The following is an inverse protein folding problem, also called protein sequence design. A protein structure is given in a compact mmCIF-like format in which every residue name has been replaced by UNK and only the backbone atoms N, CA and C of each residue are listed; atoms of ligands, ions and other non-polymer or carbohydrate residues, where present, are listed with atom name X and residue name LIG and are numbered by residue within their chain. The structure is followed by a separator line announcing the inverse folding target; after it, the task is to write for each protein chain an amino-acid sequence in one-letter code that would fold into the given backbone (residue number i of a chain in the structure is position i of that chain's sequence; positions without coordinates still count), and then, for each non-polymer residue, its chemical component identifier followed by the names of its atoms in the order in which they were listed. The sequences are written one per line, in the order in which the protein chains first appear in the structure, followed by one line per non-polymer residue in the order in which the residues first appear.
data_IF_647079695284
#
_entry.id   IF_647079695284
#
_cell.length_a   1.000
_cell.length_b   1.000
_cell.length_c   1.000
_cell.angle_alpha   90.00
_cell.angle_beta   90.00
_cell.angle_gamma   90.00
#
_symmetry.space_group_name_H-M   'P 1'
#
loop_
_entity.id
_entity.type
_entity.pdbx_description
1 polymer ?
#
# COMPACT_ATOMS: atom_id res chain seq x y z
N UNK A 1 -12.52 -21.75 -7.68
CA UNK A 1 -10.91 -22.10 -7.61
C UNK A 1 -10.22 -20.74 -8.20
N UNK A 2 -9.73 -19.88 -7.62
CA UNK A 2 -8.54 -19.45 -8.54
C UNK A 2 -7.29 -19.91 -8.47
N UNK A 3 -6.53 -20.12 -9.34
CA UNK A 3 -5.03 -21.11 -9.29
C UNK A 3 -4.17 -20.49 -9.52
N UNK A 4 -3.07 -19.77 -7.85
CA UNK A 4 -2.13 -19.03 -8.15
C UNK A 4 -1.43 -19.45 -9.22
N UNK A 5 -0.91 -18.16 -9.32
CA UNK A 5 0.32 -18.40 -10.40
C UNK A 5 1.02 -18.73 -10.13
N UNK A 6 2.27 -19.77 -10.80
CA UNK A 6 3.13 -20.20 -10.60
C UNK A 6 4.07 -19.18 -10.66
N UNK A 7 5.15 -18.89 -9.79
CA UNK A 7 5.88 -17.97 -8.63
C UNK A 7 6.80 -17.74 -10.50
N UNK A 8 7.07 -18.55 -10.91
CA UNK A 8 8.08 -18.63 -12.45
C UNK A 8 7.50 -17.09 -12.99
N UNK A 9 6.01 -17.83 -13.45
CA UNK A 9 5.70 -16.71 -14.81
C UNK A 9 5.31 -15.55 -13.73
N UNK A 10 5.12 -15.12 -12.69
CA UNK A 10 5.11 -14.04 -11.70
C UNK A 10 5.90 -13.55 -11.88
N UNK A 11 7.24 -13.95 -11.77
CA UNK A 11 8.43 -13.00 -12.09
C UNK A 11 9.04 -12.67 -13.19
N UNK A 12 8.43 -13.28 -14.27
CA UNK A 12 8.94 -12.75 -15.67
C UNK A 12 7.70 -11.90 -16.18
N UNK A 13 6.64 -11.73 -15.29
CA UNK A 13 5.70 -10.55 -15.72
C UNK A 13 6.64 -9.47 -15.07
N UNK A 14 6.80 -9.88 -13.62
CA UNK A 14 7.38 -8.53 -12.82
C UNK A 14 8.84 -8.25 -13.44
N UNK A 15 9.70 -8.72 -14.08
CA UNK A 15 11.01 -8.64 -14.82
C UNK A 15 10.77 -7.74 -15.53
N UNK A 16 9.54 -8.11 -16.62
CA UNK A 16 9.71 -7.36 -17.62
C UNK A 16 8.45 -6.52 -17.55
N UNK A 17 8.02 -5.56 -16.26
CA UNK A 17 6.77 -5.05 -15.91
C UNK A 17 6.80 -3.46 -16.77
N UNK A 18 8.07 -2.99 -17.12
CA UNK A 18 8.39 -1.04 -17.47
C UNK A 18 7.61 -1.68 -18.87
N UNK A 19 8.00 -2.68 -19.54
CA UNK A 19 8.54 -3.03 -20.93
C UNK A 19 6.86 -3.12 -21.39
N UNK A 20 6.17 -4.09 -20.95
CA UNK A 20 4.94 -4.30 -20.64
C UNK A 20 4.18 -3.09 -21.25
N UNK A 21 4.52 -1.98 -19.79
CA UNK A 21 3.33 -1.04 -19.70
C UNK A 21 4.00 -0.11 -20.78
N UNK A 22 4.29 0.05 -21.59
CA UNK A 22 5.27 0.35 -22.98
C UNK A 22 4.67 -0.03 -23.87
N UNK A 23 4.90 -1.61 -24.18
CA UNK A 23 4.85 -1.66 -25.45
C UNK A 23 3.40 -2.39 -25.41
N UNK A 24 2.49 -2.99 -24.54
CA UNK A 24 1.36 -3.81 -24.60
C UNK A 24 0.24 -2.88 -25.33
N UNK A 25 -0.38 -3.13 -26.36
CA UNK A 25 -1.59 -2.72 -26.77
C UNK A 25 -2.71 -3.01 -26.30
N UNK A 26 -3.07 -2.34 -24.93
CA UNK A 26 -4.24 -2.90 -23.71
C UNK A 26 -5.75 -3.50 -24.49
N UNK A 27 -6.26 -2.53 -25.33
CA UNK A 27 -7.76 -2.37 -25.55
C UNK A 27 -7.66 -3.84 -26.42
N UNK A 28 -6.80 -3.81 -27.72
CA UNK A 28 -6.69 -5.48 -28.62
C UNK A 28 -6.84 -6.47 -27.71
N UNK A 29 -5.94 -6.59 -26.89
CA UNK A 29 -5.26 -8.16 -25.83
C UNK A 29 -6.41 -8.02 -24.77
N UNK A 30 -7.29 -7.09 -24.34
CA UNK A 30 -8.28 -6.85 -23.15
C UNK A 30 -9.35 -7.36 -23.71
N UNK A 31 -9.67 -7.23 -25.35
CA UNK A 31 -11.13 -7.82 -26.25
C UNK A 31 -10.77 -9.43 -26.73
N UNK A 32 -9.54 -9.99 -26.73
CA UNK A 32 -9.45 -11.39 -27.41
C UNK A 32 -9.61 -12.24 -25.98
N UNK A 33 -8.82 -11.22 -24.73
CA UNK A 33 -8.87 -12.06 -23.41
C UNK A 33 -10.70 -12.28 -23.12
N UNK A 34 -11.37 -11.32 -23.14
CA UNK A 34 -12.54 -11.24 -23.47
C UNK A 34 -13.50 -12.58 -24.02
N UNK A 35 -13.07 -12.38 -25.34
CA UNK A 35 -13.26 -13.38 -26.11
C UNK A 35 -12.82 -14.95 -25.49
N UNK A 36 -11.70 -15.57 -25.13
CA UNK A 36 -11.42 -16.05 -24.57
C UNK A 36 -11.95 -17.10 -23.20
N UNK A 37 -12.90 -15.75 -22.43
CA UNK A 37 -13.77 -16.51 -21.21
C UNK A 37 -12.87 -15.84 -20.11
N UNK A 38 -11.47 -15.23 -19.93
CA UNK A 38 -10.64 -14.87 -18.89
C UNK A 38 -10.98 -13.90 -18.46
N UNK A 39 -11.58 -12.58 -19.07
CA UNK A 39 -12.21 -11.18 -18.47
C UNK A 39 -13.39 -11.15 -18.87
N UNK A 40 -14.05 -10.17 -17.68
CA UNK A 40 -15.60 -9.63 -18.29
C UNK A 40 -15.61 -8.74 -18.65
N UNK A 41 -16.46 -8.33 -19.20
CA UNK A 41 -16.80 -6.80 -19.25
C UNK A 41 -16.48 -5.29 -18.16
N UNK A 42 -17.04 -6.13 -17.12
CA UNK A 42 -16.40 -5.61 -15.90
C UNK A 42 -15.21 -4.90 -15.92
N UNK A 43 -14.31 -6.01 -16.13
CA UNK A 43 -12.79 -5.25 -16.54
C UNK A 43 -12.42 -4.11 -16.80
N UNK A 44 -12.82 -5.13 -18.72
CA UNK A 44 -12.85 -3.52 -19.93
C UNK A 44 -12.87 -2.62 -19.61
N UNK A 45 -14.41 -2.18 -18.52
CA UNK A 45 -14.47 -0.85 -18.29
C UNK A 45 -13.44 -0.30 -17.15
N UNK A 46 -13.46 -0.94 -16.45
CA UNK A 46 -12.76 -0.77 -14.99
C UNK A 46 -11.22 0.05 -15.55
N UNK A 47 -10.59 -1.34 -16.74
CA UNK A 47 -9.45 -0.70 -17.41
C UNK A 47 -9.28 0.51 -17.96
N UNK A 48 -10.45 1.05 -19.10
CA UNK A 48 -10.44 1.86 -19.61
C UNK A 48 -10.79 3.19 -18.60
N UNK A 49 -11.83 3.12 -17.89
CA UNK A 49 -11.87 4.63 -16.66
C UNK A 49 -10.88 4.69 -15.99
N UNK A 50 -9.78 4.26 -15.95
CA UNK A 50 -8.73 4.30 -14.87
C UNK A 50 -8.21 6.01 -15.16
N UNK A 51 -7.61 6.90 -13.98
CA UNK A 51 -7.71 7.95 -13.57
C UNK A 51 -6.38 7.87 -13.28
N UNK A 52 -4.72 8.94 -13.89
CA UNK A 52 -5.42 9.81 -15.13
C UNK A 52 -5.90 8.25 -16.20
N UNK A 53 -5.95 8.91 -17.51
CA UNK A 53 -6.26 7.99 -18.36
C UNK A 53 -5.29 7.90 -19.15
N UNK A 54 -3.65 8.08 -18.49
CA UNK A 54 -2.92 7.22 -19.35
C UNK A 54 -2.75 5.84 -20.29
N UNK A 55 -1.81 5.65 -21.18
CA UNK A 55 -1.64 4.42 -21.60
C UNK A 55 -0.98 3.14 -20.52
N UNK A 56 0.13 3.87 -19.77
CA UNK A 56 0.90 3.26 -18.69
C UNK A 56 -0.20 2.64 -17.57
N UNK A 57 -1.20 3.60 -17.37
CA UNK A 57 -1.65 3.33 -16.03
C UNK A 57 -3.27 2.34 -16.82
N UNK A 58 -3.01 2.29 -17.57
CA UNK A 58 -4.23 1.18 -18.13
C UNK A 58 -3.63 0.25 -18.44
N UNK A 59 -2.66 0.12 -18.96
CA UNK A 59 -1.75 -1.28 -19.09
C UNK A 59 -1.10 -1.95 -17.65
N UNK A 60 -1.26 -1.08 -16.40
CA UNK A 60 -0.81 -1.13 -15.29
C UNK A 60 -2.24 -1.90 -14.46
N UNK A 61 -3.37 -1.32 -15.33
CA UNK A 61 -4.55 -2.05 -14.36
C UNK A 61 -5.00 -2.67 -15.02
N UNK A 62 -4.25 -3.49 -16.13
CA UNK A 62 -4.70 -4.26 -16.81
C UNK A 62 -3.59 -5.68 -16.65
N UNK A 63 -2.60 -5.85 -16.28
CA UNK A 63 -1.69 -6.82 -15.59
C UNK A 63 -1.79 -7.04 -14.75
N UNK A 64 -2.17 -6.00 -13.18
CA UNK A 64 -3.10 -6.37 -11.92
C UNK A 64 -3.79 -7.13 -12.19
N UNK A 65 -4.90 -6.96 -13.07
CA UNK A 65 -6.33 -7.84 -13.12
C UNK A 65 -5.70 -9.45 -13.94
N UNK A 66 -4.38 -9.46 -14.28
CA UNK A 66 -3.85 -10.62 -14.70
C UNK A 66 -3.68 -11.41 -13.84
N UNK A 67 -2.62 -10.89 -13.28
CA UNK A 67 -2.06 -11.41 -11.45
C UNK A 67 -3.42 -11.85 -10.98
N UNK A 68 -4.45 -10.96 -10.56
CA UNK A 68 -5.31 -11.48 -9.54
C UNK A 68 -6.02 -12.62 -10.68
N UNK A 69 -6.31 -13.41 -12.07
CA UNK A 69 -6.62 -14.08 -12.78
C UNK A 69 -5.90 -15.38 -12.92
N UNK A 70 -4.61 -15.41 -12.33
CA UNK A 70 -3.49 -16.62 -12.09
C UNK A 70 -3.51 -16.98 -13.00
N UNK A 71 -2.86 -18.48 -12.87
CA UNK A 71 -2.05 -19.22 -14.22
C UNK A 71 -3.00 -19.07 -15.47
N UNK A 72 -4.43 -19.63 -15.19
CA UNK A 72 -5.06 -19.25 -16.47
C UNK A 72 -5.08 -18.32 -17.36
N UNK A 73 -5.28 -17.34 -16.59
CA UNK A 73 -5.20 -15.55 -16.93
C UNK A 73 -3.87 -15.69 -18.28
N UNK A 74 -2.60 -16.15 -17.22
CA UNK A 74 -1.51 -15.85 -17.65
C UNK A 74 -1.33 -17.04 -19.30
N UNK A 75 -1.94 -17.85 -19.11
CA UNK A 75 -1.51 -18.85 -20.26
C UNK A 75 -2.58 -18.25 -21.29
N UNK A 76 -3.56 -18.32 -21.18
CA UNK A 76 -4.55 -17.27 -22.41
C UNK A 76 -4.18 -15.88 -22.98
N UNK A 77 -3.35 -15.02 -22.00
CA UNK A 77 -2.64 -13.74 -22.04
C UNK A 77 -1.23 -14.07 -23.57
N UNK A 78 -0.70 -15.59 -22.75
CA UNK A 78 0.95 -16.04 -24.13
C UNK A 78 -0.08 -17.11 -25.11
N UNK A 79 -1.16 -17.09 -25.09
CA UNK A 79 -1.56 -17.93 -26.20
C UNK A 79 -2.11 -16.42 -26.92
N UNK A 80 -3.25 -15.36 -26.74
CA UNK A 80 -3.07 -14.45 -27.18
C UNK A 80 -2.11 -13.83 -28.08
N UNK A 81 -1.25 -13.81 -27.32
CA UNK A 81 0.25 -13.11 -28.11
C UNK A 81 1.00 -13.87 -29.07
N UNK A 82 0.46 -15.35 -28.80
CA UNK A 82 1.21 -16.07 -30.29
C UNK A 82 0.25 -16.19 -30.96
N UNK A 83 -1.18 -15.95 -30.90
CA UNK A 83 -1.86 -16.58 -32.22
C UNK A 83 -1.91 -14.76 -32.63
N UNK A 84 -1.56 -13.77 -32.32
CA UNK A 84 -1.40 -12.03 -33.37
C UNK A 84 -0.63 -12.70 -34.98
N UNK A 85 -1.32 -12.60 -35.46
CA UNK A 85 -0.87 -12.98 -37.19
C UNK A 85 0.08 -12.12 -37.65
N UNK A 86 -0.17 -10.51 -36.96
CA UNK A 86 0.54 -9.26 -37.52
C UNK A 86 2.02 -9.54 -37.02
N UNK A 87 2.59 -10.35 -35.46
CA UNK A 87 3.86 -9.90 -35.12
C UNK A 87 4.28 -8.89 -34.31
N UNK A 88 3.06 -7.87 -33.95
CA UNK A 88 3.58 -7.10 -32.71
C UNK A 88 3.77 -7.30 -31.99
N UNK A 89 3.77 -8.31 -31.16
CA UNK A 89 3.86 -8.94 -29.85
C UNK A 89 4.97 -9.72 -29.87
N UNK A 90 6.09 -9.91 -31.31
CA UNK A 90 7.23 -10.99 -30.97
C UNK A 90 8.13 -10.18 -29.75
N UNK A 91 8.48 -8.86 -29.78
CA UNK A 91 9.41 -8.72 -28.83
C UNK A 91 8.97 -8.44 -27.30
N UNK A 92 7.42 -9.07 -27.14
CA UNK A 92 6.68 -8.95 -25.88
C UNK A 92 7.32 -10.79 -25.74
N UNK A 93 6.92 -11.40 -26.38
CA UNK A 93 7.37 -12.89 -26.78
C UNK A 93 8.58 -13.08 -26.47
N UNK A 94 9.71 -13.07 -26.83
CA UNK A 94 11.14 -13.06 -26.21
C UNK A 94 11.30 -12.31 -25.10
N UNK A 95 11.02 -11.16 -24.63
CA UNK A 95 11.23 -10.52 -23.55
C UNK A 95 10.77 -11.64 -21.72
N UNK A 96 9.45 -12.25 -22.53
CA UNK A 96 8.95 -13.09 -21.39
C UNK A 96 9.45 -14.54 -21.80
N UNK A 97 10.34 -14.52 -22.12
CA UNK A 97 10.94 -16.06 -22.48
C UNK A 97 9.88 -17.41 -22.68
N UNK A 98 9.14 -16.87 -23.64
CA UNK A 98 7.70 -18.10 -23.41
C UNK A 98 8.52 -18.64 -24.74
N UNK A 99 8.58 -20.05 -25.10
CA UNK A 99 9.23 -21.05 -25.66
C UNK A 99 7.93 -20.87 -27.18
N UNK A 100 8.79 -20.36 -28.48
CA UNK A 100 8.16 -20.47 -28.99
C UNK A 100 7.41 -21.95 -29.62
N UNK A 101 6.43 -22.16 -29.77
CA UNK A 101 5.52 -22.87 -30.21
C UNK A 101 6.46 -24.01 -30.92
N UNK A 102 7.19 -25.17 -30.74
CA UNK A 102 7.54 -26.48 -31.33
C UNK A 102 6.56 -26.98 -31.85
N UNK A 103 6.46 -26.34 -33.12
CA UNK A 103 5.63 -27.51 -34.14
C UNK A 103 6.04 -28.46 -33.87
N UNK A 104 5.41 -29.46 -32.89
CA UNK A 104 5.37 -31.05 -32.99
C UNK A 104 4.84 -31.45 -34.24
N UNK A 105 6.15 -31.55 -35.08
CA UNK A 105 5.96 -32.38 -36.70
C UNK A 105 6.29 -34.12 -36.03
N UNK A 106 4.85 -34.41 -36.24
CA UNK A 106 5.04 -35.72 -36.18
C UNK A 106 5.58 -37.07 -37.28
N UNK A 107 6.73 -37.48 -36.79
CA UNK A 107 7.04 -38.79 -36.97
C UNK A 107 8.72 -38.93 -36.24
N UNK A 108 8.48 -40.68 -36.51
CA UNK A 108 9.46 -41.24 -35.21
C UNK A 108 10.50 -41.38 -36.10
N UNK A 109 12.02 -41.48 -34.68
CA UNK A 109 12.81 -41.85 -34.34
C UNK A 109 13.84 -43.03 -35.59
N UNK A 110 15.14 -42.29 -35.23
CA UNK A 110 16.83 -43.01 -34.73
C UNK A 110 17.88 -42.04 -34.23
N UNK A 111 18.54 -42.30 -33.05
CA UNK A 111 19.93 -42.45 -32.56
C UNK A 111 20.74 -41.55 -33.21
N UNK A 112 21.66 -41.27 -31.72
CA UNK A 112 22.87 -41.15 -31.93
C UNK A 112 22.47 -39.67 -31.23
N UNK A 113 23.46 -39.43 -30.12
CA UNK A 113 24.69 -39.12 -29.86
C UNK A 113 25.62 -37.52 -29.52
N UNK A 114 26.20 -37.57 -29.26
CA UNK A 114 27.47 -36.51 -28.86
C UNK A 114 27.43 -34.80 -29.34
N UNK A 115 27.17 -33.96 -27.86
CA UNK A 115 28.30 -33.46 -27.51
C UNK A 115 28.34 -32.09 -28.04
N UNK A 116 28.90 -30.61 -27.48
CA UNK A 116 30.06 -29.50 -27.15
C UNK A 116 29.84 -28.13 -27.84
N UNK A 117 29.74 -27.30 -27.35
CA UNK A 117 30.65 -26.05 -27.53
C UNK A 117 29.71 -25.20 -28.49
N UNK A 118 29.60 -23.71 -27.72
CA UNK A 118 30.68 -22.83 -27.64
C UNK A 118 30.25 -21.82 -29.03
N UNK A 119 30.60 -20.56 -28.80
CA UNK A 119 30.98 -18.78 -29.42
C UNK A 119 30.15 -17.91 -30.17
N UNK A 120 30.48 -17.18 -29.82
CA UNK A 120 30.29 -15.79 -31.01
C UNK A 120 28.87 -15.74 -31.92
N UNK A 121 28.71 -13.95 -32.47
CA UNK A 121 29.18 -13.24 -32.49
C UNK A 121 28.17 -11.89 -32.33
N UNK A 122 29.10 -10.64 -31.86
CA UNK A 122 28.74 -9.25 -32.63
C UNK A 122 26.96 -9.02 -33.16
N UNK A 123 27.40 -7.51 -32.28
CA UNK A 123 27.38 -6.23 -32.79
C UNK A 123 26.42 -5.51 -33.51
N UNK A 124 25.72 -4.27 -33.18
CA UNK A 124 24.66 -3.65 -33.38
C UNK A 124 24.05 -2.54 -32.67
N UNK A 125 25.40 -1.06 -33.28
CA UNK A 125 25.41 0.08 -32.80
C UNK A 125 23.73 0.63 -33.33
N UNK A 126 23.24 1.37 -32.52
CA UNK A 126 22.53 2.80 -33.13
C UNK A 126 22.23 3.97 -32.02
N UNK A 127 23.36 4.97 -31.90
CA UNK A 127 22.99 5.87 -31.22
C UNK A 127 21.37 6.92 -31.42
N UNK A 128 20.54 7.36 -30.58
CA UNK A 128 20.41 8.69 -30.56
C UNK A 128 19.99 9.03 -29.30
N UNK A 129 20.75 10.36 -28.72
CA UNK A 129 20.16 11.54 -27.92
C UNK A 129 19.63 12.26 -28.60
N UNK A 130 19.13 13.46 -27.89
CA UNK A 130 18.41 13.41 -26.96
C UNK A 130 16.65 14.30 -26.92
N UNK A 131 16.20 14.45 -25.59
CA UNK A 131 15.57 15.59 -25.27
C UNK A 131 14.75 15.54 -23.46
N UNK A 132 15.65 16.66 -22.82
CA UNK A 132 14.97 17.44 -21.83
C UNK A 132 13.88 18.21 -22.02
N UNK A 133 13.26 17.90 -20.87
CA UNK A 133 12.18 18.81 -21.29
C UNK A 133 11.77 19.08 -19.31
N UNK A 134 12.45 19.75 -19.62
CA UNK A 134 11.45 21.08 -17.78
C UNK A 134 10.25 20.62 -17.40
N UNK A 135 9.77 20.85 -16.01
CA UNK A 135 8.69 20.85 -15.64
C UNK A 135 9.07 21.93 -14.67
N UNK A 136 8.05 23.40 -14.30
CA UNK A 136 7.97 23.81 -13.84
C UNK A 136 6.57 23.23 -12.81
N UNK A 137 6.66 23.45 -11.65
CA UNK A 137 5.24 24.69 -10.47
C UNK A 137 4.02 24.69 -10.96
N UNK A 138 2.74 24.07 -10.34
CA UNK A 138 1.94 24.83 -9.57
C UNK A 138 1.24 23.99 -8.82
N UNK A 139 1.14 24.76 -7.51
CA UNK A 139 0.14 24.87 -6.47
C UNK A 139 -1.26 25.49 -7.22
N UNK A 140 -2.51 24.94 -6.75
CA UNK A 140 -3.49 25.33 -6.02
C UNK A 140 -5.32 24.77 -5.48
N UNK A 141 -5.43 25.62 -4.92
CA UNK A 141 -6.63 24.90 -4.12
C UNK A 141 -8.03 25.17 -4.39
N UNK A 142 -8.78 24.09 -4.10
CA UNK A 142 -10.29 25.10 -3.81
C UNK A 142 -11.22 23.59 -3.31
N UNK A 143 -11.65 24.47 -2.08
CA UNK A 143 -13.20 24.52 -0.90
C UNK A 143 -14.33 23.91 -2.02
N UNK A 144 -14.94 22.96 -1.31
CA UNK A 144 -16.44 23.46 -1.40
C UNK A 144 -17.48 22.43 -0.52
N UNK A 145 -17.86 22.91 0.63
CA UNK A 145 -19.35 21.85 1.35
C UNK A 145 -20.68 21.88 0.37
N UNK A 146 -21.31 21.13 0.28
CA UNK A 146 -22.80 21.65 0.75
C UNK A 146 -23.70 20.23 1.50
N UNK A 147 -24.18 20.83 1.80
CA UNK A 147 -25.94 20.36 2.80
C UNK A 147 -26.46 19.52 1.95
N UNK A 148 -27.01 18.28 2.34
CA UNK A 148 -28.74 18.10 1.59
C UNK A 148 -29.56 17.46 3.40
N UNK A 149 -30.46 17.86 3.44
CA UNK A 149 -31.33 17.10 4.43
C UNK A 149 -32.14 16.38 3.18
N UNK A 150 -33.21 15.58 3.73
CA UNK A 150 -34.50 14.93 3.03
C UNK A 150 -35.59 14.43 3.71
N UNK A 151 -36.55 14.55 4.80
CA UNK A 151 -37.95 13.97 5.02
C UNK A 151 -37.68 12.81 4.56
N UNK A 152 -38.86 11.95 5.08
CA UNK A 152 -40.06 11.32 5.54
C UNK A 152 -40.08 9.58 6.25
N UNK A 153 -40.56 9.30 6.61
CA UNK A 153 -42.21 9.63 6.60
C UNK A 153 -42.85 8.19 8.09
N UNK A 154 -43.99 7.26 8.27
CA UNK A 154 -44.20 7.06 9.56
C UNK A 154 -44.87 5.66 9.20
N UNK A 155 -45.64 5.04 10.45
CA UNK A 155 -46.17 4.40 11.04
C UNK A 155 -45.50 3.87 12.19
N UNK A 156 -46.33 3.15 13.18
CA UNK A 156 -48.26 2.46 13.11
C UNK A 156 -48.06 2.10 15.19
N UNK A 157 -49.62 2.24 14.77
CA UNK A 157 -50.49 1.95 16.02
C UNK A 157 -50.24 1.10 16.98
N UNK A 158 -50.75 1.42 17.99
CA UNK A 158 -51.33 0.10 18.85
C UNK A 158 -52.19 1.21 19.82
N UNK A 159 -53.27 0.13 19.95
CA UNK A 159 -54.15 0.86 21.00
C UNK A 159 -54.73 -0.07 22.29
N UNK A 160 -55.16 0.27 23.24
CA UNK A 160 -55.75 -0.50 24.53
C UNK A 160 -56.10 0.63 25.43
N UNK A 161 -57.69 1.00 25.84
CA UNK A 161 -58.41 0.60 26.55
C UNK A 161 -58.37 1.50 28.34
N UNK A 162 -59.25 2.25 28.58
CA UNK A 162 -59.85 2.06 29.76
C UNK A 162 -61.28 3.10 30.11
N UNK A 163 -62.32 2.31 30.26
CA UNK A 163 -63.76 3.06 29.93
C UNK A 163 -63.78 3.46 32.24
N UNK A 164 -64.08 4.37 32.24
CA UNK A 164 -65.31 5.22 32.88
C UNK A 164 -66.43 4.00 33.79
N UNK A 165 -66.92 4.21 34.95
CA UNK A 165 -68.14 4.68 36.03
C UNK A 165 -68.26 4.59 37.23
N UNK A 166 -68.75 5.35 38.18
CA UNK A 166 -68.79 6.02 39.36
C UNK A 166 -70.15 5.50 39.70
N UNK A 167 -70.48 5.99 40.91
CA UNK A 167 -71.71 5.43 41.68
C UNK A 167 -72.92 5.93 41.95
N UNK A 168 -74.28 5.88 42.05
CA UNK A 168 -75.24 5.99 43.09
C UNK A 168 -76.51 6.80 42.70
N UNK A 169 -77.95 7.10 42.33
CA UNK A 169 -78.85 7.34 43.05
C UNK A 169 -80.05 7.30 42.40
N UNK A 170 -81.17 6.60 43.32
CA UNK A 170 -82.59 6.45 43.34
C UNK A 170 -83.45 5.86 44.77
N UNK A 171 -83.82 7.18 45.33
CA UNK A 171 -84.69 7.95 45.83
C UNK A 171 -85.82 6.69 46.19
N UNK A 172 -86.78 6.76 47.33
CA UNK A 172 -87.32 7.84 48.14
C UNK A 172 -88.71 8.05 47.61
N UNK A 173 -90.04 7.15 47.54
CA UNK A 173 -91.28 7.38 47.04
C UNK A 173 -92.14 6.74 48.06
N UNK A 174 -92.54 6.39 49.30
CA UNK A 174 -93.25 5.86 49.96
C UNK A 174 -93.87 6.29 51.10
N UNK A 175 -94.88 7.50 50.86
CA UNK A 175 -95.29 8.02 52.23
C UNK A 175 -96.10 9.09 51.69
N UNK A 176 -97.34 9.20 51.00
CA UNK A 176 -98.67 9.50 50.99
C UNK A 176 -100.10 8.66 50.82
N UNK A 177 -100.10 7.13 50.66
CA UNK A 177 -101.11 6.50 50.68
C UNK A 177 -101.99 5.89 51.63
N UNK A 178 -102.10 6.87 52.56
CA UNK A 178 -102.53 6.12 53.68
C UNK A 178 -103.83 7.18 54.35
N UNK A 179 -103.76 8.04 54.41
CA UNK A 179 -104.97 9.06 54.77
C UNK A 179 -106.38 8.95 54.21
N UNK A 180 -106.79 8.65 52.84
CA UNK A 180 -108.02 8.81 52.28
C UNK A 180 -108.91 7.28 53.09
N UNK A 181 -108.86 6.49 53.95
CA UNK A 181 -109.64 5.55 54.70
C UNK A 181 -110.50 5.57 55.87
N UNK A 182 -110.43 6.74 56.03
CA UNK A 182 -111.82 7.19 56.78
C UNK A 182 -112.68 8.36 56.55
N UNK A 183 -114.06 8.33 56.42
CA UNK A 183 -115.13 8.72 56.07
C UNK A 183 -115.89 8.17 55.16
N UNK A 184 -116.24 6.92 55.01
CA UNK A 184 -117.52 6.70 54.18
C UNK A 184 -118.51 5.60 54.55
N UNK A 185 -119.63 5.38 55.49
CA UNK A 185 -120.30 4.91 56.14
C UNK A 185 -121.04 5.59 57.10
N UNK A 186 -122.45 5.88 57.92
CA UNK A 186 -123.09 5.15 57.01
C UNK A 186 -124.47 6.21 57.75
N UNK A 187 -125.53 6.33 56.64
CA UNK A 187 -126.59 6.96 56.96
C UNK A 187 -127.98 6.33 57.90
N UNK A 188 -128.75 6.23 59.26
CA UNK A 188 -129.54 5.50 59.36
C UNK A 188 -130.72 6.40 59.89
N UNK A 189 -132.00 6.47 58.87
CA UNK A 189 -133.11 7.07 58.79
C UNK A 189 -133.79 7.07 60.17
N UNK A 190 -134.45 7.84 60.82
CA UNK A 190 -135.50 8.62 61.73
C UNK A 190 -136.31 9.68 61.24
N UNK A 191 -137.75 9.45 61.00
CA UNK A 191 -138.40 10.50 60.53
C UNK A 191 -138.22 11.95 61.59
N UNK A 192 -137.35 12.86 61.31
CA UNK A 192 -137.15 14.08 62.28
C UNK A 192 -138.24 14.84 62.34
N UNK A 193 -138.63 15.05 63.56
CA UNK A 193 -140.29 16.04 63.84
C UNK A 193 -139.55 17.35 63.03
N UNK A 194 -140.10 17.81 62.08
CA UNK A 194 -140.00 18.90 61.50
C UNK A 194 -139.91 20.28 62.10
N UNK A 195 -140.72 20.31 63.55
CA UNK A 195 -141.20 21.31 64.28
C UNK A 195 -139.89 21.48 65.47
N UNK A 196 -139.10 20.16 65.58
CA UNK A 196 -138.17 20.10 66.36
C UNK A 196 -136.94 20.61 65.74
N UNK A 197 -137.10 20.01 64.30
CA UNK A 197 -135.63 20.51 63.94
C UNK A 197 -135.68 22.09 63.20
N UNK A 198 -136.98 22.64 63.21
CA UNK A 198 -136.86 24.35 62.74
C UNK A 198 -136.28 25.13 64.05
N UNK A 199 -137.05 24.64 65.03
CA UNK A 199 -136.44 24.93 66.79
C UNK A 199 -134.95 24.90 66.82
N UNK A 200 -134.13 24.14 66.26
CA UNK A 200 -133.01 23.78 66.23
C UNK A 200 -132.52 24.49 65.61
N UNK A 201 -132.90 24.94 64.00
CA UNK A 201 -132.12 25.14 63.06
C UNK A 201 -132.12 26.52 63.69
N UNK A 202 -133.07 27.34 63.91
CA UNK A 202 -133.48 28.50 64.44
C UNK A 202 -132.16 28.88 65.36
N UNK A 203 -132.02 27.78 66.61
CA UNK A 203 -130.73 28.19 67.67
C UNK A 203 -129.32 28.11 66.82
N UNK A 204 -129.41 26.93 65.86
CA UNK A 204 -128.06 26.77 65.74
C UNK A 204 -127.62 28.12 64.48
N UNK A 205 -128.49 28.62 64.21
CA UNK A 205 -128.36 29.72 62.68
C UNK A 205 -127.58 30.82 63.29
N UNK A 206 -127.77 31.58 64.52
CA UNK A 206 -126.58 32.41 64.54
C UNK A 206 -125.56 31.89 64.89
N UNK A 207 -125.05 30.64 65.88
CA UNK A 207 -124.01 29.88 65.90
C UNK A 207 -123.07 29.50 64.22
N UNK A 208 -123.73 28.98 63.44
CA UNK A 208 -123.34 28.89 62.13
C UNK A 208 -123.36 30.63 61.57
N UNK A 209 -123.77 31.42 61.74
CA UNK A 209 -123.47 33.01 61.12
C UNK A 209 -121.93 33.25 61.66
N UNK A 210 -122.18 33.00 63.33
CA UNK A 210 -120.77 33.11 64.07
C UNK A 210 -119.70 32.65 63.63
N UNK A 211 -119.67 31.34 62.80
CA UNK A 211 -118.56 30.12 62.66
C UNK A 211 -118.39 30.51 61.14
N UNK A 212 -119.05 31.07 60.00
CA UNK A 212 -118.86 31.59 58.76
C UNK A 212 -118.27 33.24 59.12
N UNK A 213 -118.42 33.99 60.28
CA UNK A 213 -117.89 35.35 60.49
C UNK A 213 -116.90 35.32 61.21
N UNK A 214 -116.46 34.18 62.03
CA UNK A 214 -115.09 33.33 62.25
C UNK A 214 -114.47 32.89 61.47
N UNK A 215 -115.06 32.60 60.34
CA UNK A 215 -113.82 31.60 59.19
C UNK A 215 -113.76 33.09 58.48
N UNK A 216 -114.89 33.96 58.25
CA UNK A 216 -114.85 34.96 57.69
C UNK A 216 -113.33 35.80 58.04
N UNK A 217 -113.64 35.82 59.35
CA UNK A 217 -112.25 36.65 59.62
C UNK A 217 -111.34 36.23 59.83
N UNK A 218 -110.85 34.93 60.18
CA UNK A 218 -109.81 34.30 59.82
C UNK A 218 -109.56 34.06 58.31
N UNK A 219 -109.99 33.86 57.72
CA UNK A 219 -109.72 33.93 56.22
C UNK A 219 -109.61 35.14 55.20
N UNK A 220 -109.80 36.11 56.23
CA UNK A 220 -109.44 37.51 55.59
C UNK A 220 -107.78 38.06 56.24
N UNK A 221 -107.66 37.32 57.23
CA UNK A 221 -106.37 38.33 58.32
C UNK A 221 -105.19 37.67 57.85
N UNK A 222 -104.83 36.70 56.68
CA UNK A 222 -103.85 35.89 56.10
C UNK A 222 -103.88 35.90 54.09
N UNK A 223 -104.43 36.82 53.66
CA UNK A 223 -103.68 36.56 52.54
C UNK A 223 -102.31 37.06 53.17
N UNK A 224 -101.26 35.56 52.39
CA UNK A 224 -99.95 36.04 51.91
C UNK A 224 -99.43 37.26 51.18
N UNK A 225 -99.65 38.37 51.06
CA UNK A 225 -100.09 39.11 50.24
C UNK A 225 -99.61 38.62 48.75
N UNK A 226 -100.65 38.66 48.02
CA UNK A 226 -100.22 38.37 46.38
C UNK A 226 -98.72 39.31 46.28
N UNK A 227 -98.55 40.29 46.89
CA UNK A 227 -96.71 40.74 46.66
C UNK A 227 -95.88 40.63 47.27
N UNK A 228 -96.46 39.45 48.32
CA UNK A 228 -95.46 38.88 49.13
C UNK A 228 -95.15 37.18 48.55
N UNK A 229 -95.98 36.79 48.38
CA UNK A 229 -95.96 35.63 46.93
C UNK A 229 -95.03 36.02 45.57
N UNK A 230 -94.99 37.09 45.29
CA UNK A 230 -94.70 37.65 43.84
C UNK A 230 -92.66 37.85 44.67
N UNK A 231 -92.74 38.63 45.73
CA UNK A 231 -91.65 38.80 46.26
C UNK A 231 -90.78 37.08 46.33
N UNK A 232 -91.22 36.53 47.18
CA UNK A 232 -90.80 35.12 47.13
C UNK A 232 -90.44 33.97 45.71
N UNK A 233 -91.46 34.56 44.86
CA UNK A 233 -91.16 34.19 43.46
C UNK A 233 -90.00 34.76 42.61
N UNK A 234 -89.72 36.04 42.93
CA UNK A 234 -88.97 36.70 42.84
C UNK A 234 -87.13 36.22 43.49
N UNK A 235 -87.56 36.29 44.31
CA UNK A 235 -86.12 35.52 45.23
C UNK A 235 -86.05 34.28 44.86
N UNK A 236 -86.69 33.13 44.82
CA UNK A 236 -86.34 32.19 44.22
C UNK A 236 -86.01 32.00 42.80
N UNK A 237 -86.87 32.93 42.36
CA UNK A 237 -85.62 33.14 40.09
C UNK A 237 -84.51 33.88 40.75
N UNK A 238 -84.12 34.91 41.16
CA UNK A 238 -82.74 35.43 41.54
C UNK A 238 -82.16 33.81 42.09
N UNK A 239 -81.89 33.22 43.35
CA UNK A 239 -82.11 31.94 43.74
C UNK A 239 -81.05 30.85 42.60
N UNK A 240 -82.32 30.85 41.70
CA UNK A 240 -82.27 30.08 40.28
C UNK A 240 -81.09 30.43 39.73
N UNK A 241 -80.79 32.16 39.08
CA UNK A 241 -79.90 32.56 38.44
C UNK A 241 -78.67 32.38 39.38
N UNK A 242 -78.56 32.75 40.56
CA UNK A 242 -77.33 32.38 41.47
C UNK A 242 -76.84 31.06 41.32
N UNK A 243 -77.51 29.80 41.31
CA UNK A 243 -77.25 28.65 41.17
C UNK A 243 -76.97 28.28 39.86
N UNK A 244 -77.39 28.77 38.62
CA UNK A 244 -76.56 28.56 37.54
C UNK A 244 -75.80 28.96 37.43
N UNK A 245 -75.65 30.24 37.98
CA UNK A 245 -74.24 31.14 37.53
C UNK A 245 -72.98 30.20 38.38
N UNK A 246 -73.31 29.71 39.80
CA UNK A 246 -72.33 28.88 40.26
C UNK A 246 -72.23 27.95 39.97
N UNK A 247 -73.27 26.71 38.98
CA UNK A 247 -73.16 25.78 38.47
C UNK A 247 -72.33 26.17 36.74
N UNK A 248 -72.20 27.25 36.53
CA UNK A 248 -71.91 27.53 35.56
C UNK A 248 -69.80 27.88 35.80
N UNK A 249 -69.91 28.67 36.71
CA UNK A 249 -68.41 28.99 37.49
C UNK A 249 -67.80 27.15 37.77
N UNK A 250 -68.56 26.44 38.47
CA UNK A 250 -68.14 24.94 38.70
C UNK A 250 -67.63 24.52 37.45
N UNK A 251 -68.34 24.53 36.11
CA UNK A 251 -67.87 23.86 35.58
C UNK A 251 -66.73 24.80 34.14
N UNK A 252 -66.45 25.81 34.95
CA UNK A 252 -65.63 26.30 34.39
C UNK A 252 -64.17 26.19 34.77
N UNK A 253 -64.19 26.05 36.27
CA UNK A 253 -63.04 25.51 37.43
C UNK A 253 -62.93 24.16 36.87
N UNK A 254 -63.71 23.24 36.38
CA UNK A 254 -63.76 21.78 36.41
C UNK A 254 -63.02 22.10 34.85
N UNK A 255 -63.21 22.86 33.82
CA UNK A 255 -62.84 22.55 32.49
C UNK A 255 -61.07 23.26 33.04
N UNK A 256 -60.97 24.32 33.84
CA UNK A 256 -59.70 24.41 33.72
C UNK A 256 -58.73 23.37 34.55
N UNK A 257 -59.16 22.89 35.57
CA UNK A 257 -58.73 21.81 36.40
C UNK A 257 -57.96 20.55 35.19
N UNK A 258 -58.82 20.31 34.15
CA UNK A 258 -58.79 19.57 33.12
C UNK A 258 -57.74 19.98 32.22
N UNK A 259 -57.68 21.35 31.89
CA UNK A 259 -56.12 21.76 31.07
C UNK A 259 -54.98 21.95 31.71
N UNK A 260 -55.23 21.87 33.31
CA UNK A 260 -53.89 21.90 33.64
C UNK A 260 -53.35 20.67 34.04
N UNK A 261 -54.17 19.56 34.25
CA UNK A 261 -54.09 18.39 34.12
C UNK A 261 -53.42 18.04 33.30
N UNK A 262 -54.14 18.42 31.74
CA UNK A 262 -53.28 17.95 30.31
C UNK A 262 -52.27 18.95 30.41
N UNK A 263 -51.69 20.00 30.71
CA UNK A 263 -50.37 20.82 30.80
C UNK A 263 -49.36 20.13 31.62
N UNK A 264 -49.71 19.59 32.63
CA UNK A 264 -48.76 18.89 33.53
C UNK A 264 -48.88 17.73 32.80
N UNK A 265 -49.26 16.81 32.33
CA UNK A 265 -48.99 15.72 31.37
C UNK A 265 -48.11 15.74 30.44
N UNK A 266 -48.46 16.79 29.56
CA UNK A 266 -47.33 17.57 28.38
C UNK A 266 -46.21 17.34 29.02
N UNK A 267 -46.04 18.83 29.65
CA UNK A 267 -44.37 19.09 30.68
C UNK A 267 -43.99 17.91 31.19
N UNK A 268 -44.42 16.46 31.64
CA UNK A 268 -43.95 15.55 31.66
C UNK A 268 -43.38 14.67 30.83
N UNK A 269 -44.12 14.56 29.80
CA UNK A 269 -43.99 13.65 28.46
C UNK A 269 -42.58 14.54 27.52
N UNK A 270 -42.48 16.05 27.48
CA UNK A 270 -41.55 16.62 27.11
C UNK A 270 -40.29 16.39 28.07
N UNK A 271 -40.58 16.64 28.95
CA UNK A 271 -39.24 16.40 30.30
C UNK A 271 -38.62 15.31 30.06
N UNK A 272 -39.10 14.17 29.74
CA UNK A 272 -38.45 12.93 29.86
C UNK A 272 -38.26 12.60 28.45
N UNK A 273 -38.69 13.00 27.69
CA UNK A 273 -37.84 13.31 25.97
C UNK A 273 -36.55 14.35 26.23
N UNK A 274 -36.62 15.39 26.29
CA UNK A 274 -35.36 15.99 27.01
C UNK A 274 -34.71 15.36 27.69
N UNK A 275 -34.83 14.64 28.49
CA UNK A 275 -33.53 14.14 29.36
C UNK A 275 -33.26 12.73 28.40
N UNK A 276 -33.95 11.75 27.75
CA UNK A 276 -33.24 10.96 26.92
C UNK A 276 -32.35 11.54 25.81
N UNK A 277 -33.47 12.77 24.89
CA UNK A 277 -32.10 13.07 23.69
C UNK A 277 -30.56 13.83 24.55
N UNK A 278 -31.14 14.14 25.87
CA UNK A 278 -29.34 14.69 26.41
C UNK A 278 -28.55 13.23 27.20
N UNK A 279 -29.34 12.19 27.47
CA UNK A 279 -28.49 11.17 27.02
C UNK A 279 -27.65 10.37 25.77
N UNK A 280 -28.28 10.46 24.87
CA UNK A 280 -28.10 10.65 23.42
C UNK A 280 -26.86 10.72 22.53
N UNK A 281 -27.26 12.27 23.25
CA UNK A 281 -26.22 13.37 23.37
C UNK A 281 -25.10 13.63 23.59
N UNK A 282 -24.87 12.57 25.00
CA UNK A 282 -23.50 12.10 26.00
C UNK A 282 -23.26 11.29 25.29
N UNK A 283 -23.87 10.21 24.89
CA UNK A 283 -23.22 8.50 23.76
C UNK A 283 -22.74 9.43 22.81
N UNK A 284 -23.43 10.25 21.83
CA UNK A 284 -22.59 10.82 20.54
C UNK A 284 -21.74 11.73 21.00
N UNK A 285 -21.28 12.39 21.79
CA UNK A 285 -19.79 12.78 21.98
C UNK A 285 -18.76 12.04 22.73
N UNK A 286 -19.20 11.00 23.53
CA UNK A 286 -18.28 10.36 24.03
C UNK A 286 -17.91 9.17 22.61
N UNK A 287 -18.71 8.82 21.80
CA UNK A 287 -18.14 7.96 20.43
C UNK A 287 -17.75 9.00 19.20
N UNK A 288 -17.80 10.36 19.51
CA UNK A 288 -17.05 11.37 18.67
C UNK A 288 -15.57 11.46 19.38
N UNK A 289 -15.56 11.57 21.01
CA UNK A 289 -13.65 11.44 21.69
C UNK A 289 -13.00 10.12 21.35
N UNK A 290 -13.64 9.06 21.15
CA UNK A 290 -13.31 7.88 21.01
C UNK A 290 -12.80 7.86 19.24
N UNK A 291 -13.59 8.17 18.08
CA UNK A 291 -13.15 8.34 17.03
C UNK A 291 -11.97 9.75 17.05
N UNK A 292 -12.11 10.50 17.73
CA UNK A 292 -10.89 11.74 17.65
C UNK A 292 -9.77 10.62 18.13
N UNK A 293 -9.67 10.79 19.32
CA UNK A 293 -8.27 9.60 19.85
C UNK A 293 -8.30 8.76 18.88
N UNK A 294 -9.05 7.95 18.39
CA UNK A 294 -8.43 6.98 17.05
C UNK A 294 -7.85 7.34 15.82
N UNK A 295 -8.23 8.84 15.41
CA UNK A 295 -7.60 9.68 14.04
C UNK A 295 -6.38 9.97 15.15
N UNK A 296 -6.29 10.25 16.23
CA UNK A 296 -5.09 10.75 16.77
C UNK A 296 -3.94 9.84 16.73
N UNK A 297 -4.35 8.41 16.84
CA UNK A 297 -3.09 7.51 16.84
C UNK A 297 -2.69 7.28 15.52
N UNK A 298 -3.75 7.10 14.62
CA UNK A 298 -3.32 6.74 13.11
C UNK A 298 -2.46 7.91 12.80
N UNK A 299 -2.51 9.03 13.21
CA UNK A 299 -1.49 10.11 12.09
C UNK A 299 -0.11 9.97 13.33
N UNK A 300 -0.21 9.36 14.74
CA UNK A 300 0.95 9.10 15.16
C UNK A 300 1.86 8.14 14.52
N UNK A 301 0.49 6.97 14.32
CA UNK A 301 1.63 5.57 13.34
C UNK A 301 2.03 6.42 12.07
N UNK A 302 1.33 6.85 11.52
CA UNK A 302 2.10 7.36 10.12
C UNK A 302 2.87 8.01 10.42
N UNK A 303 3.03 8.93 11.25
CA UNK A 303 4.42 10.44 11.68
C UNK A 303 5.47 9.37 11.80
N UNK A 304 5.56 7.73 12.63
CA UNK A 304 6.53 7.41 12.62
C UNK A 304 6.78 5.95 11.70
N UNK A 305 6.12 5.84 10.70
CA UNK A 305 6.16 5.61 9.45
C UNK A 305 6.69 6.11 8.37
N UNK A 306 6.50 7.38 8.25
CA UNK A 306 7.24 8.37 7.73
C UNK A 306 8.70 8.29 8.46
N UNK A 307 8.79 8.66 9.45
CA UNK A 307 10.56 8.70 10.47
C UNK A 307 10.72 7.82 9.42
N UNK A 308 10.54 6.23 9.88
CA UNK A 308 10.94 5.31 9.43
C UNK A 308 11.53 4.85 8.16
N UNK A 309 10.76 5.29 7.27
CA UNK A 309 11.21 6.01 5.43
C UNK A 309 12.45 6.64 5.51
N UNK A 310 11.93 7.75 6.23
CA UNK A 310 12.93 8.66 5.86
C UNK A 310 14.44 8.35 6.26
N UNK A 311 14.71 7.46 7.41
CA UNK A 311 15.42 6.33 7.96
C UNK A 311 16.06 5.73 6.45
N UNK A 312 15.25 4.94 6.25
CA UNK A 312 15.79 3.87 4.93
C UNK A 312 16.28 4.75 3.94
N UNK A 313 15.47 5.95 3.34
CA UNK A 313 16.15 6.70 2.41
C UNK A 313 17.51 6.83 2.67
N UNK A 314 18.12 7.64 4.36
CA UNK A 314 18.98 7.94 4.44
C UNK A 314 20.31 6.77 4.29
N UNK A 315 19.79 5.62 4.50
CA UNK A 315 20.54 4.49 4.92
C UNK A 315 20.97 3.93 3.16
N UNK A 316 20.15 3.83 1.97
CA UNK A 316 19.73 3.75 0.79
C UNK A 316 20.87 4.87 0.12
N UNK A 317 20.64 6.73 0.33
CA UNK A 317 21.89 7.24 -0.11
C UNK A 317 23.17 6.74 0.00
N UNK A 318 23.27 6.56 1.53
CA UNK A 318 24.39 6.20 2.31
C UNK A 318 25.32 4.79 1.14
N UNK A 319 24.15 3.84 0.93
CA UNK A 319 24.80 2.84 0.07
C UNK A 319 25.21 3.57 -1.27
N UNK A 320 24.53 4.12 -1.84
CA UNK A 320 24.50 4.78 -3.37
C UNK A 320 26.32 5.69 -3.33
N UNK A 321 26.20 6.36 -2.42
CA UNK A 321 28.01 7.22 -2.00
C UNK A 321 28.80 5.75 -2.18
N UNK A 322 28.48 5.54 -1.34
CA UNK A 322 29.65 4.02 -0.86
C UNK A 322 29.92 3.02 -2.92
N UNK A 323 28.95 2.75 -3.34
CA UNK A 323 28.55 1.94 -4.52
C UNK A 323 29.81 2.73 -5.43
N UNK A 324 29.34 4.44 -5.47
CA UNK A 324 29.95 5.05 -6.49
C UNK A 324 31.55 5.00 -6.01
N UNK A 325 32.05 5.11 -4.56
CA UNK A 325 33.98 5.37 -4.36
C UNK A 325 34.19 3.76 -4.52
N UNK A 326 33.33 2.72 -4.71
CA UNK A 326 33.96 1.52 -4.87
C UNK A 326 33.86 1.23 -6.87
N UNK A 327 32.70 1.40 -7.17
CA UNK A 327 33.18 2.16 -8.66
C UNK A 327 34.52 2.84 -9.15
N UNK A 328 34.50 4.09 -8.22
CA UNK A 328 35.86 4.60 -8.93
C UNK A 328 37.35 3.81 -8.19
N UNK A 329 37.01 3.44 -7.43
CA UNK A 329 38.06 1.76 -6.92
C UNK A 329 38.37 1.08 -7.84
N UNK A 330 37.58 0.90 -8.21
CA UNK A 330 37.30 -0.32 -9.15
C UNK A 330 37.99 -0.06 -10.49
N UNK A 331 37.49 0.89 -11.09
CA UNK A 331 38.01 1.94 -12.27
C UNK A 331 39.65 1.89 -12.39
N UNK A 332 39.94 2.52 -11.05
CA UNK A 332 41.41 2.92 -10.91
C UNK A 332 42.15 1.55 -10.67
N UNK A 333 41.79 0.81 -10.32
CA UNK A 333 42.65 -1.07 -10.42
C UNK A 333 42.49 -1.60 -11.83
N UNK A 334 41.28 -1.42 -12.80
CA UNK A 334 41.47 -1.23 -13.92
C UNK A 334 42.41 -0.73 -14.66
N UNK A 335 42.48 0.46 -14.45
CA UNK A 335 43.83 0.68 -15.21
C UNK A 335 44.79 0.77 -14.91
N UNK A 336 45.23 0.65 -13.46
CA UNK A 336 46.40 -0.32 -12.93
C UNK A 336 46.97 -1.18 -13.29
N UNK A 337 45.47 -2.22 -14.00
CA UNK A 337 46.00 -3.66 -14.62
C UNK A 337 46.52 -3.32 -15.96
N UNK A 338 45.89 -2.50 -16.63
CA UNK A 338 46.18 -2.40 -18.05
C UNK A 338 47.37 -1.44 -18.49
N UNK A 339 47.70 -0.81 -17.71
CA UNK A 339 49.22 -0.54 -17.39
C UNK A 339 50.29 -1.51 -17.03
N UNK A 340 49.90 -2.38 -16.15
CA UNK A 340 50.83 -3.30 -15.53
C UNK A 340 50.91 -4.47 -17.17
N UNK A 341 49.78 -4.92 -17.71
CA UNK A 341 49.21 -5.56 -19.08
C UNK A 341 50.81 -4.93 -20.27
N UNK A 342 50.55 -3.57 -20.56
CA UNK A 342 51.15 -2.88 -21.35
C UNK A 342 52.89 -3.02 -21.07
N UNK A 343 52.63 -2.82 -19.81
CA UNK A 343 54.63 -2.82 -19.53
C UNK A 343 54.87 -4.12 -19.94
N UNK A 344 54.33 -5.07 -19.66
CA UNK A 344 54.86 -6.69 -19.50
C UNK A 344 54.62 -6.96 -21.15
N UNK A 345 53.78 -6.39 -21.92
CA UNK A 345 54.24 -6.46 -23.39
C UNK A 345 55.18 -5.66 -23.96
N UNK A 346 55.51 -4.69 -23.66
CA UNK A 346 56.65 -3.85 -23.88
C UNK A 346 57.90 -4.84 -23.45
N UNK A 347 58.24 -5.46 -22.30
CA UNK A 347 59.08 -6.27 -22.06
C UNK A 347 59.31 -7.52 -22.75
N UNK A 348 58.03 -8.07 -22.88
CA UNK A 348 57.97 -9.18 -24.02
C UNK A 348 58.65 -8.87 -25.70
N UNK A 349 57.79 -7.48 -26.08
CA UNK A 349 58.49 -7.22 -27.08
C UNK A 349 60.59 -7.11 -27.24
N UNK A 350 61.03 -6.42 -26.08
CA UNK A 350 61.98 -6.58 -25.91
C UNK A 350 62.67 -7.15 -25.74
N UNK A 351 62.49 -8.54 -25.02
CA UNK A 351 63.01 -9.68 -25.19
C UNK A 351 62.80 -10.31 -26.41
N UNK A 352 62.02 -10.09 -26.84
CA UNK A 352 62.03 -10.59 -28.89
C UNK A 352 62.65 -10.39 -29.41
N UNK A 353 63.58 -9.01 -29.27
CA UNK A 353 63.95 -8.20 -30.25
C UNK A 353 65.35 -8.57 -29.71
N UNK A 354 65.77 -8.89 -28.25
CA UNK A 354 67.39 -9.17 -28.21
C UNK A 354 67.57 -10.91 -28.02
N UNK A 355 66.07 -11.82 -28.90
CA UNK A 355 66.46 -12.79 -29.24
C UNK A 355 66.78 -12.78 -30.64
N UNK A 356 66.34 -11.98 -31.37
CA UNK A 356 66.17 -12.08 -32.58
C UNK A 356 67.79 -11.35 -33.15
N UNK A 357 68.26 -10.08 -32.12
CA UNK A 357 69.67 -10.08 -32.08
C UNK A 357 70.81 -11.13 -32.25
N UNK A 358 70.32 -11.74 -31.09
CA UNK A 358 71.13 -12.80 -30.50
C UNK A 358 71.58 -14.22 -31.90
N UNK A 359 70.41 -14.25 -32.00
CA UNK A 359 70.76 -15.27 -33.14
C UNK A 359 70.85 -14.71 -34.71
N UNK A 360 70.87 -12.95 -35.05
CA UNK A 360 71.78 -12.89 -35.78
C UNK A 360 73.48 -12.70 -35.70
N UNK A 361 73.67 -12.36 -34.10
CA UNK A 361 75.19 -12.23 -33.76
C UNK A 361 76.26 -13.89 -33.95
N UNK A 362 74.95 -14.76 -33.42
CA UNK A 362 74.88 -16.23 -33.51
C UNK A 362 75.47 -16.52 -35.36
N UNK A 363 74.64 -16.42 -35.90
CA UNK A 363 74.81 -16.62 -37.48
C UNK A 363 76.12 -15.88 -37.96
N UNK A 364 76.45 -14.79 -37.39
CA UNK A 364 77.87 -14.42 -38.00
C UNK A 364 79.20 -14.41 -37.30
N UNK A 365 78.76 -15.27 -36.21
CA UNK A 365 79.94 -15.54 -35.24
C UNK A 365 80.15 -16.99 -36.10
N UNK A 366 79.08 -17.66 -36.80
CA UNK A 366 79.23 -18.91 -37.35
C UNK A 366 80.07 -19.24 -39.05
N UNK A 367 79.50 -18.08 -39.43
CA UNK A 367 80.49 -17.77 -40.78
C UNK A 367 82.01 -16.90 -40.50
N UNK A 368 81.89 -16.48 -39.39
CA UNK A 368 83.13 -16.06 -39.00
C UNK A 368 84.35 -17.17 -38.72
N UNK A 369 83.63 -18.32 -37.96
CA UNK A 369 84.02 -19.58 -37.34
C UNK A 369 84.54 -20.49 -38.84
N UNK A 370 84.15 -20.39 -39.69
CA UNK A 370 83.77 -21.15 -40.90
C UNK A 370 84.87 -20.57 -42.12
N UNK A 371 85.19 -19.34 -42.29
CA UNK A 371 86.47 -18.78 -43.10
C UNK A 371 87.42 -18.98 -42.26
N UNK A 372 87.49 -19.02 -40.75
CA UNK A 372 89.08 -19.39 -40.15
C UNK A 372 89.18 -21.05 -40.17
N UNK A 373 87.99 -21.59 -40.11
CA UNK A 373 88.42 -23.12 -40.56
C UNK A 373 88.95 -23.38 -42.37
N UNK A 374 88.63 -22.45 -42.91
CA UNK A 374 89.25 -22.58 -44.57
C UNK A 374 90.35 -21.68 -44.50
N UNK A 375 90.45 -21.36 -43.79
CA UNK A 375 92.10 -20.42 -43.57
C UNK A 375 92.74 -21.39 -43.00
N UNK A 376 92.67 -21.68 -41.75
CA UNK A 376 93.71 -22.99 -40.98
C UNK A 376 93.92 -24.18 -41.91
N UNK A 377 92.69 -24.99 -42.79
CA UNK A 377 92.69 -25.92 -43.83
C UNK A 377 94.15 -25.46 -44.62
N UNK A 378 94.03 -24.02 -45.36
CA UNK A 378 94.74 -23.59 -46.61
C UNK A 378 96.31 -23.44 -45.77
N UNK A 379 96.41 -22.78 -44.67
CA UNK A 379 98.11 -22.86 -43.87
C UNK A 379 98.15 -23.70 -43.45
N UNK A 380 97.83 -24.95 -43.45
CA UNK A 380 98.05 -26.51 -43.03
C UNK A 380 98.37 -27.27 -44.28
N UNK A 381 97.59 -26.86 -45.48
CA UNK A 381 98.68 -27.45 -46.72
C UNK A 381 99.80 -27.06 -47.30
N UNK A 382 99.88 -25.17 -46.96
CA UNK A 382 100.71 -24.83 -47.27
C UNK A 382 102.62 -24.61 -46.41
N UNK A 383 101.92 -25.44 -44.75
CA UNK A 383 103.01 -26.17 -44.58
C UNK A 383 102.95 -27.97 -44.61
N UNK A 384 102.43 -27.83 -45.30
CA UNK A 384 102.60 -29.30 -45.33
C UNK A 384 103.49 -29.36 -46.57
N UNK A 385 103.18 -28.80 -47.92
CA UNK A 385 104.09 -28.33 -48.76
C UNK A 385 105.30 -27.99 -48.90
N UNK A 386 105.28 -26.80 -47.67
CA UNK A 386 106.90 -26.51 -47.10
C UNK A 386 107.66 -27.77 -46.33
N UNK A 387 107.06 -28.29 -45.82
CA UNK A 387 107.66 -29.74 -45.60
C UNK A 387 107.73 -30.52 -46.08
N UNK A 388 107.66 -31.07 -47.33
CA UNK A 388 107.56 -31.72 -48.13
C UNK A 388 108.98 -30.86 -49.04
N UNK A 389 109.06 -29.72 -49.40
CA UNK A 389 110.00 -28.79 -50.10
C UNK A 389 111.62 -29.09 -49.19
N UNK A 390 111.10 -28.81 -48.15
CA UNK A 390 112.33 -29.17 -46.67
C UNK A 390 112.76 -30.34 -46.50
N UNK A 391 112.26 -31.41 -46.76
CA UNK A 391 112.64 -32.71 -47.60
C UNK A 391 113.34 -33.31 -48.55
N UNK A 392 112.50 -32.39 -48.81
CA UNK A 392 113.55 -32.64 -51.00
C UNK A 392 115.01 -32.01 -50.83
N UNK A 393 114.67 -30.68 -50.38
CA UNK A 393 116.19 -29.79 -50.09
C UNK A 393 117.33 -30.78 -49.05
N UNK A 394 116.72 -31.55 -48.21
CA UNK A 394 117.69 -32.09 -47.24
C UNK A 394 117.84 -33.06 -47.84
N UNK A 395 117.43 -33.85 -48.76
CA UNK A 395 117.67 -35.11 -49.63
C UNK A 395 119.24 -34.16 -50.62
N UNK A 396 118.63 -33.37 -51.38
CA UNK A 396 119.36 -32.99 -51.95
C UNK A 396 121.00 -32.30 -51.22
N UNK A 397 120.48 -31.89 -50.29
CA UNK A 397 122.15 -31.47 -49.79
C UNK A 397 123.16 -32.44 -49.22
N UNK A 398 122.54 -33.72 -48.86
CA UNK A 398 123.58 -34.81 -49.02
C UNK A 398 124.26 -35.47 -49.66
N UNK A 399 123.73 -34.94 -51.11
CA UNK A 399 124.72 -35.09 -52.55
C UNK A 399 125.54 -34.37 -52.70
N UNK A 400 125.58 -33.19 -51.99
CA UNK A 400 126.64 -32.04 -51.78
C UNK A 400 126.94 -31.84 -50.57
N UNK A 401 127.79 -32.55 -49.76
CA UNK A 401 129.07 -31.42 -48.49
C UNK A 401 130.30 -31.59 -49.78
N UNK A 402 130.26 -30.08 -49.29
CA UNK A 402 132.19 -29.88 -49.20
C UNK A 402 131.46 -28.01 -49.19
N UNK A 403 132.15 -27.75 -48.26
CA UNK A 403 133.06 -26.20 -47.82
C UNK A 403 131.87 -25.36 -47.58
N UNK A 404 131.76 -24.66 -46.72
CA UNK A 404 132.91 -23.66 -45.55
C UNK A 404 132.15 -23.08 -44.94
N UNK A 405 132.59 -23.71 -43.66
CA UNK A 405 132.37 -23.35 -42.13
C UNK A 405 133.37 -22.05 -41.97
N UNK A 406 132.86 -20.74 -40.67
CA UNK A 406 133.72 -19.55 -40.65
C UNK A 406 133.07 -18.59 -41.25
N UNK A 407 132.88 -17.21 -40.61
CA UNK A 407 132.76 -16.90 -38.83
C UNK A 407 131.89 -15.84 -39.02
N UNK A 408 131.41 -15.12 -37.20
CA UNK A 408 130.91 -14.27 -36.48
C UNK A 408 130.50 -13.31 -36.97
N UNK A 409 129.81 -13.00 -36.21
CA UNK A 409 129.84 -12.00 -34.71
C UNK A 409 128.55 -11.94 -34.63
N UNK A 410 128.64 -12.00 -32.95
CA UNK A 410 127.39 -11.42 -31.75
C UNK A 410 126.80 -9.85 -32.19
N UNK A 411 125.38 -9.31 -32.26
CA UNK A 411 124.91 -8.57 -31.47
C UNK A 411 123.76 -8.90 -30.65
N UNK A 412 124.17 -8.69 -29.20
CA UNK A 412 122.91 -8.75 -28.51
C UNK A 412 122.25 -7.33 -28.59
N UNK A 413 120.68 -6.81 -28.85
CA UNK A 413 119.81 -5.84 -28.08
C UNK A 413 118.62 -6.60 -28.37
N UNK A 414 118.48 -7.10 -27.33
CA UNK A 414 117.32 -7.14 -26.17
C UNK A 414 116.67 -6.14 -26.50
N UNK A 415 115.34 -6.15 -27.43
CA UNK A 415 114.63 -4.83 -26.93
C UNK A 415 113.10 -5.03 -26.09
N UNK A 416 113.63 -5.02 -25.01
CA UNK A 416 112.53 -5.26 -24.14
C UNK A 416 111.52 -4.29 -24.78
N UNK A 417 110.51 -4.16 -25.72
CA UNK A 417 109.42 -3.20 -25.29
C UNK A 417 108.37 -4.15 -24.92
N UNK A 418 107.94 -3.61 -23.93
CA UNK A 418 107.25 -4.05 -22.82
C UNK A 418 105.67 -3.45 -23.54
N UNK A 419 104.81 -4.19 -24.86
CA UNK A 419 103.73 -4.11 -25.04
C UNK A 419 103.00 -4.23 -24.17
N UNK A 420 102.34 -2.89 -23.51
CA UNK A 420 100.96 -2.62 -22.63
C UNK A 420 100.29 -4.13 -22.88
N UNK A 421 99.55 -4.60 -21.86
CA UNK A 421 98.47 -5.10 -22.48
C UNK A 421 97.22 -4.31 -22.74
N UNK A 422 96.71 -4.73 -24.38
CA UNK A 422 95.69 -3.85 -24.58
C UNK A 422 94.55 -3.81 -23.82
N UNK A 423 93.97 -2.71 -23.65
CA UNK A 423 92.80 -1.94 -22.96
C UNK A 423 92.10 -3.29 -22.79
N UNK A 424 91.43 -3.18 -21.38
CA UNK A 424 90.07 -3.26 -20.76
C UNK A 424 89.23 -3.77 -21.89
N UNK A 425 88.29 -4.52 -21.60
CA UNK A 425 87.54 -5.24 -22.64
C UNK A 425 86.16 -4.03 -22.37
N UNK A 426 85.61 -3.58 -23.13
CA UNK A 426 84.34 -2.64 -22.51
C UNK A 426 83.14 -3.40 -22.25
N UNK A 427 83.33 -4.34 -22.54
CA UNK A 427 81.78 -5.53 -22.33
C UNK A 427 81.94 -5.79 -20.71
N UNK A 428 82.69 -6.02 -20.13
CA UNK A 428 82.66 -6.19 -18.83
C UNK A 428 82.21 -4.92 -17.89
N UNK A 429 81.85 -3.38 -18.14
CA UNK A 429 81.67 -2.49 -17.42
C UNK A 429 80.23 -1.97 -18.38
N UNK A 430 79.30 -2.92 -18.23
CA UNK A 430 77.89 -2.39 -18.31
C UNK A 430 76.71 -3.39 -17.74
N UNK A 431 77.37 -4.05 -16.64
CA UNK A 431 76.59 -4.31 -15.43
C UNK A 431 76.68 -3.11 -14.59
N UNK A 432 76.18 -1.45 -14.96
CA UNK A 432 74.89 -0.82 -14.02
C UNK A 432 73.80 -1.80 -13.73
N UNK A 433 73.97 -2.13 -12.45
CA UNK A 433 72.62 -3.18 -11.64
C UNK A 433 71.91 -1.15 -11.52
N UNK A 434 71.40 -1.07 -12.70
CA UNK A 434 69.88 0.12 -12.25
C UNK A 434 69.15 -0.50 -11.33
N UNK A 435 69.80 0.12 -9.71
CA UNK A 435 68.98 -0.27 -8.89
C UNK A 435 67.41 0.36 -8.89
N UNK A 436 66.85 -0.40 -9.39
CA UNK A 436 65.26 -0.32 -9.28
C UNK A 436 65.06 -0.27 -8.31
N UNK A 437 64.58 0.96 -7.82
CA UNK A 437 63.51 1.08 -6.39
C UNK A 437 62.38 0.29 -6.96
N UNK A 438 63.00 -0.63 -6.48
CA UNK A 438 61.76 -1.93 -5.88
C UNK A 438 60.85 -1.40 -4.64
N UNK A 439 60.03 -0.92 -4.82
CA UNK A 439 59.42 -0.86 -3.21
C UNK A 439 58.59 -1.88 -3.20
N UNK A 440 59.40 -2.54 -1.99
CA UNK A 440 59.57 -4.07 -1.63
C UNK A 440 58.14 -3.74 -0.65
N UNK A 441 56.48 -3.71 -1.57
CA UNK A 441 55.44 -3.94 -0.63
C UNK A 441 55.57 -5.19 0.01
N UNK A 442 55.90 -5.42 1.34
CA UNK A 442 55.40 -6.58 2.13
C UNK A 442 53.97 -6.32 2.23
N UNK A 443 53.72 -7.66 1.46
CA UNK A 443 52.19 -7.94 2.03
C UNK A 443 52.28 -8.56 3.53
N UNK A 444 52.47 -7.93 4.47
CA UNK A 444 51.68 -7.86 5.69
C UNK A 444 50.44 -8.50 5.94
N UNK A 445 50.19 -9.83 5.94
CA UNK A 445 48.98 -10.14 6.10
C UNK A 445 48.19 -9.17 7.33
N UNK A 446 47.39 -8.78 7.41
CA UNK A 446 46.33 -7.74 8.43
C UNK A 446 46.65 -8.59 10.08
N UNK A 447 46.81 -8.17 10.99
CA UNK A 447 46.91 -9.35 12.49
C UNK A 447 45.44 -10.10 12.10
N UNK A 448 45.35 -11.15 13.13
CA UNK A 448 44.39 -11.84 13.45
C UNK A 448 43.35 -10.62 14.75
N UNK A 449 42.85 -10.35 14.37
CA UNK A 449 41.51 -9.49 14.99
C UNK A 449 41.11 -9.99 16.67
N UNK A 450 42.09 -10.47 16.97
CA UNK A 450 41.76 -11.18 18.24
C UNK A 450 41.05 -10.30 19.04
N UNK A 451 40.04 -10.46 19.64
CA UNK A 451 38.89 -9.92 20.77
C UNK A 451 39.52 -9.64 21.84
N UNK A 452 38.66 -8.55 22.77
CA UNK A 452 39.03 -8.22 24.08
C UNK A 452 38.08 -7.31 24.30
N UNK A 453 36.90 -7.54 25.29
CA UNK A 453 36.27 -6.69 26.32
C UNK A 453 34.56 -6.21 25.79
N UNK A 454 33.97 -6.91 26.02
CA UNK A 454 32.86 -6.84 26.12
C UNK A 454 31.74 -7.51 26.11
N UNK A 455 31.42 -8.30 28.02
CA UNK A 455 30.58 -9.13 28.08
C UNK A 455 29.15 -9.55 27.21
N UNK A 456 29.00 -11.11 27.69
CA UNK A 456 27.42 -11.29 27.02
C UNK A 456 27.34 -12.63 26.32
N UNK A 457 26.79 -13.66 27.46
CA UNK A 457 27.07 -15.06 27.42
C UNK A 457 25.50 -15.25 26.15
N UNK A 458 25.24 -16.77 26.08
CA UNK A 458 25.93 -17.33 25.39
C UNK A 458 25.14 -18.38 24.31
N UNK A 459 26.54 -19.42 23.61
CA UNK A 459 26.14 -20.54 22.67
C UNK A 459 25.24 -21.68 22.79
N UNK A 460 24.35 -21.41 21.89
CA UNK A 460 23.44 -22.68 21.18
C UNK A 460 23.11 -23.22 20.15
N UNK A 461 24.07 -24.72 20.25
CA UNK A 461 24.03 -25.65 19.28
C UNK A 461 24.07 -25.27 17.49
N UNK A 462 24.44 -25.52 17.14
CA UNK A 462 24.67 -26.84 16.36
C UNK A 462 23.77 -27.36 15.04
N UNK A 463 24.03 -26.78 13.82
CA UNK A 463 23.45 -27.22 12.48
C UNK A 463 24.44 -28.20 12.16
N UNK A 464 23.47 -29.63 12.11
CA UNK A 464 23.60 -30.70 11.25
C UNK A 464 23.35 -31.00 10.49
N UNK A 465 23.60 -31.34 9.30
CA UNK A 465 23.01 -31.50 7.81
C UNK A 465 21.16 -31.58 7.42
#
# INVERSE_FOLDING_TARGET
MSQKLNPDNERKLWRNWMFLKQELDVPTVTDKLIEAGVYTQAHKESIKNVKPNSKLVRAEKFLNILLERGERGFQAFCQILREDENNKFAEVMEKLEIPAKKEDEVRPNTGSSTSTTATHDSNGERKKRPQVFQYQKSETMASLANDTMKNKRPGTVDTAAAATAGPDSAQAVESVQVAAASMSQDSNNSPVDLTTLERELIKIAPTIADVFQRITKTTNNNPVGVDELNRLKEENERLRKTNRSLIDKLNEFQKQIIQLQLENKRLRDTGTGASQTKIELKKKAQELDELKTKIDQQRKELDEKEQELNEQLKKIQEIETENEKQKLQIMNLEILHEEGVSERNRQQAEIRELREEKEIQKTRIEILEDMQRRDEDRLYKLEERLRMLEQWNSTQSQNTSSSYRYTRERDRRRSSRVMSPPRSHPWMSGVQVNRSHHANVKFQPPPPRGGGGGQGKPTEKGWSF
#
